data_IF_945257650395
#
_entry.id   IF_945257650395
#
_cell.length_a   1.000
_cell.length_b   1.000
_cell.length_c   1.000
_cell.angle_alpha   90.00
_cell.angle_beta   90.00
_cell.angle_gamma   90.00
#
_symmetry.space_group_name_H-M   'P 1'
#
loop_
_entity.id
_entity.type
_entity.pdbx_description
1 polymer ?
#
# COMPACT_ATOMS: atom_id res chain seq x y z
N UNK A 1 -24.45 36.77 -4.58
CA UNK A 1 -24.75 36.35 -3.26
C UNK A 1 -24.95 34.92 -2.66
N UNK A 2 -23.94 34.39 -2.20
CA UNK A 2 -24.43 32.84 -1.49
C UNK A 2 -23.88 33.04 -0.22
N UNK A 3 -24.57 32.38 0.46
CA UNK A 3 -24.45 32.27 1.84
C UNK A 3 -23.33 31.63 2.26
N UNK A 4 -21.98 32.01 3.46
CA UNK A 4 -21.45 30.57 4.32
C UNK A 4 -21.99 30.69 5.35
N UNK A 5 -22.82 29.22 5.34
CA UNK A 5 -23.35 28.87 6.40
C UNK A 5 -22.35 28.08 7.08
N UNK A 6 -21.78 28.55 8.50
CA UNK A 6 -20.86 28.02 9.18
C UNK A 6 -21.74 27.25 10.25
N UNK A 7 -21.66 25.93 10.22
CA UNK A 7 -22.34 24.69 11.24
C UNK A 7 -21.17 23.85 11.40
N UNK A 8 -21.10 23.21 12.28
CA UNK A 8 -20.32 22.33 13.04
C UNK A 8 -19.81 20.87 11.98
N UNK A 9 -18.67 21.01 11.17
CA UNK A 9 -18.51 19.93 10.59
C UNK A 9 -18.58 18.13 11.04
N UNK A 10 -18.91 17.38 10.23
CA UNK A 10 -18.44 15.76 10.54
C UNK A 10 -17.48 15.94 9.39
N UNK A 11 -16.32 14.86 9.63
CA UNK A 11 -15.97 15.21 8.16
C UNK A 11 -16.34 13.73 7.57
N UNK A 12 -15.70 13.67 6.26
CA UNK A 12 -15.72 12.46 5.70
C UNK A 12 -15.62 11.01 6.27
N UNK A 13 -14.44 11.46 7.01
CA UNK A 13 -14.23 9.71 7.98
C UNK A 13 -15.67 9.56 9.21
N UNK A 14 -16.03 10.84 9.57
CA UNK A 14 -17.04 10.47 10.53
C UNK A 14 -18.51 10.07 9.57
N UNK A 15 -18.81 10.70 8.48
CA UNK A 15 -19.81 10.01 7.86
C UNK A 15 -19.48 8.51 7.54
N UNK A 16 -18.70 8.43 6.83
CA UNK A 16 -18.50 6.54 6.40
C UNK A 16 -18.26 6.00 7.87
N UNK A 17 -17.94 6.54 8.60
CA UNK A 17 -17.62 5.70 10.11
C UNK A 17 -18.64 5.84 10.84
N UNK A 18 -19.35 6.61 11.10
CA UNK A 18 -20.62 7.14 11.77
C UNK A 18 -21.99 6.47 12.32
N UNK A 19 -21.93 5.17 10.98
CA UNK A 19 -22.82 4.59 10.26
C UNK A 19 -22.83 3.32 11.30
N UNK A 20 -22.41 3.42 12.56
CA UNK A 20 -22.64 2.24 14.08
C UNK A 20 -23.19 1.33 13.49
N UNK A 21 -23.24 -0.32 13.55
CA UNK A 21 -23.78 -1.87 13.29
C UNK A 21 -24.20 -1.76 14.64
N UNK A 22 -25.89 -1.55 15.25
CA UNK A 22 -26.54 -2.28 15.65
C UNK A 22 -26.74 -3.46 14.79
N UNK A 23 -26.73 -4.99 15.41
CA UNK A 23 -27.72 -5.92 15.13
C UNK A 23 -26.57 -7.13 14.55
N UNK A 24 -26.40 -8.11 15.62
CA UNK A 24 -26.19 -9.31 15.24
C UNK A 24 -26.59 -10.21 14.32
N UNK A 25 -25.58 -10.92 13.50
CA UNK A 25 -26.44 -12.19 12.31
C UNK A 25 -25.11 -12.82 11.48
N UNK A 26 -24.86 -13.63 11.87
CA UNK A 26 -23.70 -14.65 11.00
C UNK A 26 -24.10 -14.71 9.50
N UNK A 27 -23.50 -13.92 8.80
CA UNK A 27 -23.95 -14.44 7.61
C UNK A 27 -22.73 -14.90 6.74
N UNK A 28 -22.74 -16.03 5.99
CA UNK A 28 -21.30 -16.46 4.97
C UNK A 28 -21.00 -15.79 4.42
N UNK A 29 -19.87 -15.14 4.33
CA UNK A 29 -19.15 -14.21 3.24
C UNK A 29 -19.04 -14.96 1.87
N UNK A 30 -19.68 -14.82 1.18
CA UNK A 30 -19.63 -15.08 -0.39
C UNK A 30 -19.19 -14.18 -1.22
N UNK A 31 -17.72 -14.41 -1.48
CA UNK A 31 -16.57 -13.97 -2.43
C UNK A 31 -17.67 -13.26 -3.43
N UNK A 32 -17.41 -12.30 -3.73
CA UNK A 32 -18.00 -11.28 -4.83
C UNK A 32 -17.21 -11.20 -5.51
N UNK A 33 -17.28 -11.88 -7.20
CA UNK A 33 -15.90 -11.09 -8.15
C UNK A 33 -15.87 -9.77 -7.60
N UNK A 34 -14.55 -8.71 -8.08
CA UNK A 34 -14.18 -7.55 -8.12
C UNK A 34 -14.72 -7.24 -9.72
N UNK A 35 -15.73 -5.91 -9.08
CA UNK A 35 -16.38 -5.15 -10.54
C UNK A 35 -15.05 -4.94 -11.44
N UNK A 36 -15.46 -5.54 -12.90
CA UNK A 36 -14.29 -5.63 -13.71
C UNK A 36 -14.39 -4.20 -14.40
N UNK A 37 -13.05 -3.32 -14.18
CA UNK A 37 -13.17 -2.21 -14.37
C UNK A 37 -12.63 -2.12 -15.95
N UNK A 38 -13.66 -2.10 -17.16
CA UNK A 38 -14.35 -1.92 -18.41
C UNK A 38 -13.12 -1.71 -19.08
N UNK A 39 -11.37 -1.39 -18.86
CA UNK A 39 -10.03 -0.61 -19.54
C UNK A 39 -9.78 -1.80 -19.23
N UNK A 40 -8.96 -2.24 -21.02
CA UNK A 40 -8.02 -3.34 -21.02
C UNK A 40 -8.48 -4.16 -21.74
N UNK A 41 -8.50 -3.83 -23.15
CA UNK A 41 -8.52 -5.32 -23.82
C UNK A 41 -7.33 -6.03 -24.31
N UNK A 42 -7.73 -7.57 -24.34
CA UNK A 42 -7.28 -8.07 -25.26
C UNK A 42 -5.13 -8.28 -25.25
N UNK A 43 -4.09 -9.03 -24.41
CA UNK A 43 -3.49 -8.89 -24.86
C UNK A 43 -2.86 -10.72 -24.45
N UNK A 44 -2.71 -11.79 -25.41
CA UNK A 44 -2.26 -13.27 -25.32
C UNK A 44 -0.61 -13.20 -25.24
N UNK A 45 0.01 -13.87 -24.17
CA UNK A 45 1.34 -14.05 -24.34
C UNK A 45 1.52 -15.29 -23.19
N UNK A 46 2.07 -16.66 -24.35
CA UNK A 46 2.58 -17.78 -23.34
C UNK A 46 1.91 -18.87 -23.43
N UNK A 47 0.63 -18.58 -24.81
CA UNK A 47 -0.03 -19.96 -24.69
C UNK A 47 -1.62 -20.14 -23.80
N UNK A 48 -1.10 -18.97 -23.15
CA UNK A 48 -2.71 -18.87 -21.65
C UNK A 48 -2.98 -17.26 -22.12
N UNK A 49 -4.16 -17.13 -22.41
CA UNK A 49 -4.89 -15.71 -22.27
C UNK A 49 -4.15 -14.62 -20.59
N UNK A 50 -3.89 -13.74 -20.68
CA UNK A 50 -3.96 -13.25 -19.57
C UNK A 50 -4.93 -13.40 -18.32
N UNK A 51 -6.34 -13.32 -19.05
CA UNK A 51 -7.62 -14.00 -18.00
C UNK A 51 -7.10 -15.35 -17.35
N UNK A 52 -6.92 -16.77 -18.07
CA UNK A 52 -6.42 -17.98 -17.70
C UNK A 52 -5.76 -18.14 -16.95
N UNK A 53 -3.92 -16.92 -16.89
CA UNK A 53 -3.30 -17.16 -15.79
C UNK A 53 -3.84 -16.26 -14.15
N UNK A 54 -4.58 -15.21 -14.24
CA UNK A 54 -5.26 -14.72 -13.29
C UNK A 54 -6.12 -15.81 -12.61
N UNK A 55 -7.36 -16.38 -13.59
CA UNK A 55 -7.82 -18.15 -12.68
C UNK A 55 -7.30 -18.66 -12.11
N UNK A 56 -6.55 -19.37 -12.87
CA UNK A 56 -5.26 -20.39 -11.92
C UNK A 56 -4.71 -19.78 -11.08
N UNK A 57 -4.14 -18.72 -10.91
CA UNK A 57 -3.60 -18.07 -10.02
C UNK A 57 -4.32 -17.55 -8.50
N UNK A 58 -5.62 -17.39 -9.01
CA UNK A 58 -7.03 -17.01 -8.07
C UNK A 58 -7.39 -18.38 -6.96
N UNK A 59 -7.73 -19.66 -7.98
CA UNK A 59 -8.32 -20.73 -7.61
C UNK A 59 -7.51 -21.40 -6.53
N UNK A 60 -7.72 -21.33 -5.61
CA UNK A 60 -7.69 -22.25 -4.67
C UNK A 60 -6.91 -23.55 -4.56
N UNK A 61 -5.96 -23.61 -4.64
CA UNK A 61 -5.27 -25.15 -4.22
C UNK A 61 -6.32 -25.13 -3.20
N UNK A 62 -6.77 -25.95 -2.82
CA UNK A 62 -8.13 -26.49 -1.77
C UNK A 62 -6.88 -26.65 -0.30
N UNK A 63 -6.34 -25.27 0.55
CA UNK A 63 -5.66 -25.57 2.01
C UNK A 63 -6.68 -25.91 2.59
N UNK A 64 -6.28 -26.71 3.50
CA UNK A 64 -7.17 -27.53 4.35
C UNK A 64 -7.81 -26.15 5.70
N UNK A 65 -8.56 -26.25 6.13
CA UNK A 65 -9.03 -25.06 6.77
C UNK A 65 -7.98 -24.95 7.52
N UNK A 66 -7.73 -23.62 7.74
CA UNK A 66 -6.67 -22.89 8.66
C UNK A 66 -7.39 -23.29 10.21
N UNK A 67 -7.17 -24.02 10.79
CA UNK A 67 -8.08 -24.59 12.09
C UNK A 67 -7.18 -23.65 13.34
N UNK A 68 -8.61 -22.69 13.02
CA UNK A 68 -8.04 -22.17 14.45
C UNK A 68 -8.22 -22.97 15.85
N UNK A 69 -7.19 -22.69 16.44
CA UNK A 69 -7.03 -24.09 17.83
C UNK A 69 -8.15 -23.62 18.78
N UNK A 70 -8.80 -24.26 18.84
CA UNK A 70 -10.32 -24.25 19.91
C UNK A 70 -8.97 -24.26 20.90
N UNK A 71 -9.16 -23.59 22.16
CA UNK A 71 -8.48 -23.22 23.26
C UNK A 71 -7.48 -22.00 23.28
N UNK A 72 -7.69 -21.56 25.03
CA UNK A 72 -7.07 -20.30 25.32
C UNK A 72 -5.23 -20.35 24.54
N UNK A 73 -5.03 -20.22 23.41
CA UNK A 73 -4.08 -20.06 22.56
C UNK A 73 -3.43 -18.22 22.88
N UNK A 74 -2.43 -18.06 23.23
CA UNK A 74 -2.03 -16.79 23.00
C UNK A 74 -2.00 -16.15 21.42
N UNK A 75 -2.17 -14.89 21.63
CA UNK A 75 -2.63 -14.35 20.17
C UNK A 75 -0.98 -14.72 19.09
N UNK A 76 -1.96 -14.49 17.96
CA UNK A 76 -0.34 -14.63 16.78
C UNK A 76 0.18 -13.60 16.49
N UNK A 77 1.15 -13.13 16.52
CA UNK A 77 2.37 -12.01 16.00
C UNK A 77 1.89 -11.96 14.50
N UNK A 78 1.68 -11.03 14.04
CA UNK A 78 1.77 -10.55 12.59
C UNK A 78 2.12 -9.40 12.49
N UNK A 79 3.41 -9.31 11.46
CA UNK A 79 4.34 -7.95 11.59
C UNK A 79 4.04 -7.85 10.13
N UNK A 80 3.77 -6.54 10.03
CA UNK A 80 3.49 -5.61 8.70
C UNK A 80 4.87 -4.96 8.28
N UNK A 81 5.51 -4.96 7.22
CA UNK A 81 6.94 -4.09 7.10
C UNK A 81 5.95 -3.09 5.97
N UNK A 82 6.03 -1.82 6.25
CA UNK A 82 5.87 -0.75 5.05
C UNK A 82 6.77 0.14 5.41
N UNK A 83 7.11 1.06 4.61
CA UNK A 83 7.38 2.79 4.50
C UNK A 83 6.50 3.74 4.06
N UNK A 84 6.84 4.70 4.78
CA UNK A 84 6.08 6.44 4.26
C UNK A 84 6.25 6.75 2.97
N UNK A 85 6.50 6.21 2.33
CA UNK A 85 6.81 6.29 0.26
C UNK A 85 5.90 6.23 -0.24
N UNK A 86 5.06 7.66 0.13
CA UNK A 86 4.20 7.90 -1.10
C UNK A 86 2.64 7.30 -0.45
N UNK A 87 2.32 7.29 0.67
CA UNK A 87 1.08 6.65 1.11
C UNK A 87 0.33 5.19 0.83
N UNK A 88 0.62 5.36 -0.14
CA UNK A 88 0.17 3.92 -1.17
C UNK A 88 0.09 2.86 0.03
N UNK A 89 1.63 2.19 0.49
CA UNK A 89 2.12 1.18 1.30
C UNK A 89 1.53 1.35 2.58
N UNK A 90 1.15 2.32 2.78
CA UNK A 90 0.77 2.65 4.64
C UNK A 90 -1.06 2.34 4.36
N UNK A 91 -1.41 2.70 3.32
CA UNK A 91 -2.83 2.44 3.38
C UNK A 91 -3.10 0.82 3.07
N UNK A 92 -2.20 0.04 2.16
CA UNK A 92 -2.33 -1.05 2.02
C UNK A 92 -1.85 -1.92 3.70
N UNK A 93 -1.03 -1.52 4.01
CA UNK A 93 -0.91 -2.31 5.65
C UNK A 93 -1.91 -1.84 6.87
N UNK A 94 -2.21 -0.96 6.63
CA UNK A 94 -3.74 -0.61 7.54
C UNK A 94 -4.81 -1.48 7.31
N UNK A 95 -5.57 -1.22 5.54
CA UNK A 95 -6.10 -2.42 4.85
C UNK A 95 -5.77 -3.50 5.36
N UNK A 96 -4.89 -4.27 5.48
CA UNK A 96 -4.55 -5.52 5.74
C UNK A 96 -5.02 -5.92 7.52
N UNK A 97 -4.82 -5.12 8.23
CA UNK A 97 -5.10 -4.99 9.46
C UNK A 97 -6.06 -4.81 9.84
N UNK A 98 -6.76 -4.01 9.60
CA UNK A 98 -8.23 -3.76 9.55
C UNK A 98 -9.24 -5.04 9.41
N UNK A 99 -8.66 -5.56 7.93
CA UNK A 99 -9.48 -7.11 7.53
C UNK A 99 -9.10 -8.21 8.87
N UNK A 100 -7.60 -8.06 9.09
CA UNK A 100 -7.16 -9.08 9.97
C UNK A 100 -8.15 -9.54 11.40
N UNK A 101 -8.27 -7.79 11.96
CA UNK A 101 -9.28 -7.58 12.95
C UNK A 101 -10.63 -7.93 12.92
N UNK A 102 -11.10 -8.14 11.68
CA UNK A 102 -12.73 -7.55 11.22
C UNK A 102 -12.88 -9.88 10.93
N UNK A 103 -11.79 -10.03 10.54
CA UNK A 103 -11.80 -11.97 10.25
C UNK A 103 -11.62 -12.64 11.35
N UNK A 104 -10.60 -12.07 12.05
CA UNK A 104 -9.75 -12.95 13.13
C UNK A 104 -9.80 -12.29 14.33
N UNK A 105 -10.85 -11.34 15.13
CA UNK A 105 -10.93 -10.70 15.94
C UNK A 105 -9.55 -10.54 16.59
N UNK A 106 -9.25 -11.09 17.72
CA UNK A 106 -8.15 -11.20 18.89
C UNK A 106 -7.51 -12.15 18.79
N UNK A 107 -7.63 -12.98 17.53
CA UNK A 107 -7.03 -13.93 17.51
C UNK A 107 -5.15 -13.71 17.05
N UNK A 108 -5.15 -12.34 16.15
CA UNK A 108 -4.13 -11.83 15.77
C UNK A 108 -3.41 -10.46 16.21
N UNK A 109 -2.77 -10.48 16.54
CA UNK A 109 -2.14 -9.27 17.12
C UNK A 109 -1.24 -8.55 15.88
N UNK A 110 -1.70 -7.69 14.80
CA UNK A 110 -1.54 -7.26 13.69
C UNK A 110 -0.72 -5.80 14.18
N UNK A 111 1.04 -6.01 14.04
CA UNK A 111 1.54 -4.87 14.00
C UNK A 111 2.27 -4.33 12.75
N UNK A 112 2.06 -3.29 12.63
CA UNK A 112 2.85 -2.54 10.86
C UNK A 112 4.16 -1.06 11.80
N UNK A 113 4.68 -1.54 10.97
CA UNK A 113 5.95 -1.05 11.39
C UNK A 113 6.88 -0.59 10.14
N UNK A 114 7.62 0.61 10.30
CA UNK A 114 8.77 1.22 9.49
C UNK A 114 10.18 0.67 9.87
N UNK A 115 10.44 -0.47 9.35
CA UNK A 115 11.72 -0.79 10.05
C UNK A 115 12.76 0.35 9.63
N UNK A 116 12.76 0.64 8.25
CA UNK A 116 13.83 1.41 7.81
C UNK A 116 13.74 2.84 8.66
N UNK A 117 12.73 3.75 9.01
CA UNK A 117 12.42 4.76 9.62
C UNK A 117 12.65 4.38 11.40
N UNK A 118 12.52 3.35 12.04
CA UNK A 118 12.58 3.50 13.07
C UNK A 118 13.99 2.73 13.59
N UNK A 119 14.58 2.11 12.99
CA UNK A 119 15.76 1.02 13.01
C UNK A 119 16.39 1.13 11.42
N UNK A 120 16.94 1.88 10.83
CA UNK A 120 17.25 1.63 9.29
C UNK A 120 18.85 2.34 9.49
N UNK A 121 19.17 3.70 10.77
CA UNK A 121 19.81 4.26 10.04
C UNK A 121 20.08 5.39 8.81
N UNK A 122 20.91 6.25 8.71
CA UNK A 122 21.04 7.36 7.35
C UNK A 122 21.52 5.74 6.96
N UNK A 123 21.11 6.18 5.17
CA UNK A 123 20.16 6.80 4.64
C UNK A 123 18.60 5.71 4.80
N UNK A 124 18.41 5.04 5.70
CA UNK A 124 17.28 4.31 5.39
C UNK A 124 16.25 5.16 5.97
N UNK A 125 16.61 5.61 7.29
CA UNK A 125 15.76 6.59 8.35
C UNK A 125 15.38 7.42 7.68
N UNK A 126 15.83 7.78 6.39
CA UNK A 126 15.40 9.48 6.16
C UNK A 126 14.36 9.05 4.41
N UNK A 127 14.18 7.59 4.13
CA UNK A 127 13.71 7.41 2.97
C UNK A 127 12.16 8.42 2.14
N UNK A 128 11.38 8.79 3.88
CA UNK A 128 10.09 9.05 3.04
C UNK A 128 10.95 10.58 3.02
N UNK A 129 11.46 11.55 3.28
CA UNK A 129 12.09 12.70 3.08
C UNK A 129 12.44 13.07 1.50
N UNK A 130 13.33 11.94 1.09
CA UNK A 130 14.07 11.56 0.21
C UNK A 130 13.27 11.06 -0.95
N UNK A 131 12.25 10.21 -0.67
CA UNK A 131 11.23 9.89 -1.74
C UNK A 131 10.53 11.04 -2.28
N UNK A 132 10.08 12.13 -1.21
CA UNK A 132 8.82 13.28 -1.56
C UNK A 132 9.39 14.10 -2.07
N UNK A 133 11.01 14.22 -2.49
CA UNK A 133 11.59 15.19 -2.79
C UNK A 133 12.01 14.71 -3.97
N UNK A 134 11.66 13.16 -4.33
CA UNK A 134 12.15 13.00 -6.00
C UNK A 134 11.08 12.67 -6.09
N UNK A 135 9.74 12.93 -5.93
CA UNK A 135 8.96 12.90 -6.23
C UNK A 135 8.59 14.54 -7.28
N UNK A 136 8.61 15.41 -6.31
CA UNK A 136 8.36 16.77 -6.67
C UNK A 136 9.33 16.71 -8.05
N UNK A 137 10.27 16.07 -8.07
CA UNK A 137 11.15 16.03 -9.60
C UNK A 137 11.13 14.95 -10.59
N UNK A 138 9.74 14.87 -10.81
CA UNK A 138 9.71 13.49 -11.41
C UNK A 138 10.84 13.30 -12.77
N UNK A 139 11.21 13.78 -13.21
CA UNK A 139 13.24 13.46 -14.12
C UNK A 139 13.78 12.78 -13.65
N UNK A 140 13.94 13.24 -12.11
CA UNK A 140 15.13 12.62 -11.40
C UNK A 140 14.54 11.16 -10.79
N UNK A 141 13.17 11.37 -10.44
CA UNK A 141 12.23 9.88 -10.48
C UNK A 141 12.54 8.49 -11.72
N UNK A 142 12.65 8.91 -12.28
CA UNK A 142 12.18 8.46 -13.83
C UNK A 142 13.39 7.66 -14.05
N UNK A 143 14.33 8.93 -13.75
CA UNK A 143 16.15 8.39 -13.78
C UNK A 143 16.51 7.32 -12.50
N UNK A 144 16.13 8.05 -11.65
CA UNK A 144 16.39 6.97 -10.80
C UNK A 144 15.49 5.22 -10.84
N UNK A 145 14.46 5.46 -11.11
CA UNK A 145 13.60 4.17 -11.07
C UNK A 145 14.15 3.22 -12.38
N UNK A 146 14.28 4.18 -13.42
CA UNK A 146 15.05 3.02 -14.69
C UNK A 146 16.52 2.59 -14.63
N UNK A 147 17.49 3.68 -13.43
CA UNK A 147 18.72 3.25 -13.53
C UNK A 147 18.68 2.65 -12.52
N UNK A 148 18.08 2.06 -11.49
CA UNK A 148 18.23 1.15 -10.64
C UNK A 148 17.24 -0.13 -10.36
N UNK A 149 16.36 -0.23 -12.19
CA UNK A 149 15.52 -1.32 -12.82
C UNK A 149 16.45 -2.58 -13.43
N UNK A 150 17.58 -2.09 -13.83
CA UNK A 150 18.05 -3.21 -14.16
C UNK A 150 19.00 -4.25 -13.74
N UNK A 151 19.29 -5.55 -13.87
CA UNK A 151 19.33 -6.76 -12.84
C UNK A 151 20.79 -6.74 -12.61
N UNK A 152 21.64 -5.98 -13.27
CA UNK A 152 23.19 -5.99 -12.88
C UNK A 152 23.05 -4.60 -11.78
N UNK A 153 22.87 -3.68 -12.22
CA UNK A 153 23.32 -2.38 -11.35
C UNK A 153 22.38 -2.82 -10.02
N UNK A 154 20.49 -3.39 -10.22
CA UNK A 154 20.37 -3.64 -8.76
C UNK A 154 20.68 -4.79 -7.88
N UNK A 155 21.34 -5.69 -8.38
CA UNK A 155 22.25 -6.68 -7.87
C UNK A 155 23.47 -6.05 -6.77
N UNK A 156 24.08 -4.56 -7.57
CA UNK A 156 25.03 -4.12 -7.13
C UNK A 156 24.49 -3.16 -5.78
N UNK A 157 23.46 -2.67 -6.17
CA UNK A 157 22.72 -1.73 -5.22
C UNK A 157 22.20 -2.02 -4.02
N UNK A 158 21.70 -3.27 -4.12
CA UNK A 158 21.50 -4.74 -3.21
C UNK A 158 22.65 -5.04 -2.31
N UNK A 159 23.26 -5.15 -3.09
CA UNK A 159 24.53 -5.81 -2.24
C UNK A 159 25.84 -4.65 -2.14
N UNK A 160 25.38 -3.87 -1.97
CA UNK A 160 25.99 -1.84 -1.41
C UNK A 160 24.91 -1.64 -0.48
N UNK A 161 23.72 -2.29 -0.46
CA UNK A 161 23.09 -2.14 1.13
C UNK A 161 23.39 -2.75 1.62
N UNK A 162 23.20 -3.60 1.46
CA UNK A 162 23.58 -5.36 2.09
C UNK A 162 25.22 -5.06 2.87
N UNK A 163 26.07 -4.29 1.85
CA UNK A 163 27.31 -4.41 2.67
C UNK A 163 27.49 -3.27 3.60
N UNK A 164 26.91 -2.21 3.01
CA UNK A 164 26.56 -1.17 4.08
C UNK A 164 26.06 -1.25 5.38
N UNK A 165 25.02 -2.11 5.54
CA UNK A 165 24.24 -2.67 6.58
C UNK A 165 25.25 -3.52 7.55
N UNK A 166 25.74 -4.61 6.15
CA UNK A 166 26.74 -5.69 6.76
C UNK A 166 28.09 -5.34 7.10
N UNK A 167 28.74 -3.45 6.58
CA UNK A 167 29.89 -3.69 7.08
C UNK A 167 29.40 -2.77 8.83
N UNK A 168 28.44 -2.10 8.57
CA UNK A 168 28.06 -1.96 10.40
C UNK A 168 27.64 -3.09 11.05
N UNK A 169 27.75 -4.82 10.49
CA UNK A 169 27.89 -5.22 10.88
C UNK A 169 29.42 -5.43 11.00
N UNK A 170 30.37 -5.82 10.07
CA UNK A 170 31.79 -6.10 10.17
C UNK A 170 32.91 -5.60 10.80
N UNK A 171 32.45 -4.38 10.90
CA UNK A 171 32.97 -3.15 11.74
C UNK A 171 33.39 -3.87 13.26
N UNK A 172 32.74 -4.46 13.82
CA UNK A 172 32.50 -5.25 15.24
C UNK A 172 33.47 -6.76 15.25
N UNK A 173 33.57 -6.99 13.91
CA UNK A 173 34.49 -8.32 13.72
C UNK A 173 36.18 -8.08 13.28
N UNK A 174 36.66 -6.93 13.66
CA UNK A 174 38.05 -7.08 13.30
C UNK A 174 38.95 -6.73 14.67
N UNK A 175 38.80 -7.88 15.65
CA UNK A 175 39.23 -8.40 16.83
C UNK A 175 39.40 -9.78 16.76
N UNK A 176 40.78 -10.31 16.24
CA UNK A 176 40.54 -11.82 15.54
C UNK A 176 40.02 -13.29 16.51
N UNK A 177 39.68 -14.07 16.27
CA UNK A 177 40.07 -15.51 16.64
C UNK A 177 38.77 -15.79 16.78
N UNK A 178 39.39 -17.49 15.95
CA UNK A 178 38.79 -18.60 15.62
C UNK A 178 37.83 -18.78 17.35
N UNK A 179 36.90 -18.93 16.99
CA UNK A 179 35.67 -19.95 17.65
C UNK A 179 34.52 -20.41 16.75
N UNK A 180 34.15 -21.53 17.21
CA UNK A 180 33.19 -22.23 16.49
C UNK A 180 31.75 -22.39 17.69
N UNK A 181 32.53 -22.13 18.93
CA UNK A 181 31.33 -20.98 20.07
C UNK A 181 31.08 -20.09 19.80
N UNK A 182 31.28 -18.72 18.88
CA UNK A 182 30.90 -17.51 18.73
C UNK A 182 29.81 -17.35 18.27
N UNK A 183 28.28 -17.96 18.94
CA UNK A 183 26.99 -18.02 18.58
C UNK A 183 26.73 -16.70 19.71
N UNK A 184 27.41 -15.43 19.60
CA UNK A 184 27.56 -13.89 20.53
C UNK A 184 27.53 -13.36 19.58
N UNK A 185 26.09 -12.72 19.53
CA UNK A 185 25.74 -10.67 19.57
C UNK A 185 26.00 -10.11 18.61
N UNK A 186 25.19 -11.56 17.43
CA UNK A 186 24.83 -9.77 16.29
C UNK A 186 23.67 -9.18 16.90
N UNK A 187 23.14 -8.73 18.11
CA UNK A 187 22.23 -7.98 18.82
C UNK A 187 22.35 -6.49 18.19
N UNK A 188 23.59 -6.20 17.84
CA UNK A 188 23.85 -4.54 17.30
C UNK A 188 23.45 -4.20 15.86
N UNK A 189 22.37 -5.22 14.78
CA UNK A 189 22.00 -4.30 13.90
C UNK A 189 20.40 -4.02 14.40
N UNK A 190 20.23 -2.94 14.47
CA UNK A 190 19.16 -1.93 14.61
C UNK A 190 17.68 -2.69 14.04
N UNK A 191 18.00 -2.99 12.99
CA UNK A 191 17.05 -3.25 12.07
C UNK A 191 16.58 -5.46 12.31
N UNK A 192 17.74 -5.78 13.00
CA UNK A 192 17.72 -6.74 13.40
C UNK A 192 17.07 -7.25 14.75
N UNK A 193 17.40 -6.09 15.67
CA UNK A 193 16.94 -5.76 16.90
C UNK A 193 15.37 -5.54 16.52
N UNK A 194 15.11 -4.63 15.76
CA UNK A 194 13.83 -4.25 15.30
C UNK A 194 12.64 -5.60 15.31
N UNK A 195 13.10 -6.35 14.01
CA UNK A 195 12.37 -7.28 13.75
C UNK A 195 11.92 -8.36 14.56
N UNK A 196 13.14 -8.77 15.67
CA UNK A 196 13.20 -9.81 16.75
C UNK A 196 12.76 -9.08 17.60
N UNK A 197 12.21 -7.79 18.34
CA UNK A 197 11.48 -7.14 19.46
C UNK A 197 10.04 -7.67 19.31
N UNK A 198 9.36 -7.51 17.95
CA UNK A 198 8.07 -8.33 18.13
C UNK A 198 7.76 -9.54 17.96
N UNK A 199 8.70 -10.72 17.97
CA UNK A 199 8.46 -11.95 17.95
C UNK A 199 7.15 -12.21 17.11
N UNK A 200 7.57 -12.31 16.10
CA UNK A 200 6.64 -12.29 14.65
C UNK A 200 5.94 -13.91 14.60
N UNK A 201 5.12 -14.24 14.71
CA UNK A 201 4.14 -15.72 13.83
C UNK A 201 4.49 -15.36 12.50
N UNK A 202 4.41 -14.27 11.90
CA UNK A 202 4.40 -13.91 10.27
C UNK A 202 4.22 -12.91 10.30
N UNK A 203 5.08 -12.74 8.64
CA UNK A 203 5.94 -11.17 8.38
C UNK A 203 5.01 -11.00 6.94
N UNK A 204 4.30 -9.76 7.12
CA UNK A 204 3.94 -9.22 5.36
C UNK A 204 4.87 -8.46 4.57
N UNK A 205 5.06 -8.18 3.65
CA UNK A 205 5.86 -7.27 3.49
C UNK A 205 5.10 -6.16 2.41
N UNK A 206 4.64 -4.77 2.17
CA UNK A 206 4.22 -4.19 1.40
C UNK A 206 4.73 -2.98 1.24
N UNK A 207 5.84 -3.19 0.86
CA UNK A 207 7.07 -2.13 0.43
C UNK A 207 8.07 -2.95 -0.24
N UNK A 208 8.16 -2.47 -1.70
CA UNK A 208 9.58 -2.57 -2.78
C UNK A 208 10.99 -2.92 -1.47
N UNK A 209 11.32 -2.27 -0.71
CA UNK A 209 12.29 -2.47 -0.35
C UNK A 209 12.65 -3.60 1.54
N UNK A 210 11.74 -4.53 1.27
CA UNK A 210 11.15 -4.95 2.50
C UNK A 210 11.06 -6.15 2.65
N UNK A 211 12.12 -6.97 1.39
CA UNK A 211 12.23 -8.24 1.18
C UNK A 211 13.59 -8.39 1.49
N UNK A 212 14.90 -8.38 0.68
CA UNK A 212 15.99 -9.32 1.04
C UNK A 212 16.44 -8.79 2.41
N UNK A 213 16.35 -7.89 2.65
CA UNK A 213 16.46 -7.57 4.12
C UNK A 213 16.56 -8.55 5.44
N UNK A 214 14.76 -8.14 5.34
CA UNK A 214 14.12 -9.29 6.27
C UNK A 214 14.47 -10.79 6.19
N UNK A 215 14.33 -10.90 4.76
CA UNK A 215 14.32 -12.53 4.70
C UNK A 215 15.92 -12.98 4.76
N UNK A 216 17.12 -12.26 4.78
CA UNK A 216 18.39 -12.27 4.88
C UNK A 216 18.35 -13.05 6.79
N UNK A 217 18.34 -11.68 6.82
CA UNK A 217 17.63 -11.70 8.95
C UNK A 217 17.06 -13.05 9.21
N UNK A 218 16.21 -13.24 8.54
CA UNK A 218 15.46 -14.77 8.95
C UNK A 218 16.06 -16.22 8.89
N UNK A 219 16.82 -16.13 7.53
CA UNK A 219 17.65 -17.25 7.66
C UNK A 219 19.08 -16.89 8.03
N UNK A 220 19.62 -16.39 8.39
CA UNK A 220 20.99 -15.94 9.60
C UNK A 220 20.24 -16.59 10.64
N UNK A 221 19.34 -16.18 11.21
CA UNK A 221 18.55 -16.40 12.69
C UNK A 221 17.81 -17.65 12.56
N UNK A 222 18.10 -18.76 11.72
CA UNK A 222 17.20 -19.69 11.60
C UNK A 222 15.73 -20.01 11.85
N UNK A 223 15.45 -18.84 11.26
CA UNK A 223 14.14 -18.55 11.47
C UNK A 223 13.09 -18.53 10.17
N UNK A 224 13.53 -19.07 8.67
CA UNK A 224 13.25 -18.55 7.75
C UNK A 224 11.87 -20.25 7.65
N UNK A 225 11.76 -20.90 8.44
CA UNK A 225 11.18 -22.19 8.14
C UNK A 225 10.06 -22.05 9.32
N UNK A 226 10.08 -20.94 10.12
CA UNK A 226 9.23 -20.96 11.32
C UNK A 226 8.71 -19.98 11.54
N UNK A 227 8.91 -18.80 10.62
CA UNK A 227 8.14 -17.52 10.48
C UNK A 227 7.86 -17.29 8.98
N UNK A 228 6.73 -17.50 8.35
CA UNK A 228 6.16 -17.44 7.05
C UNK A 228 6.44 -15.76 6.91
N UNK A 229 6.87 -15.89 5.49
CA UNK A 229 7.12 -14.14 5.05
C UNK A 229 6.49 -14.30 3.49
N UNK A 230 5.54 -13.43 3.50
CA UNK A 230 4.54 -13.14 2.56
C UNK A 230 4.67 -11.55 1.82
N UNK A 231 4.88 -11.52 0.56
CA UNK A 231 4.90 -10.12 -0.14
C UNK A 231 3.20 -9.74 -0.66
N UNK A 232 3.01 -8.97 -0.40
CA UNK A 232 1.48 -7.76 -0.94
C UNK A 232 1.97 -6.75 -2.08
N UNK A 233 2.31 -7.17 -3.28
CA UNK A 233 3.09 -6.04 -4.24
C UNK A 233 1.70 -4.93 -4.30
N UNK A 234 2.10 -3.74 -3.68
CA UNK A 234 0.99 -2.43 -4.13
C UNK A 234 1.11 -1.79 -5.25
N UNK A 235 2.64 -2.24 -6.51
CA UNK A 235 2.48 -1.40 -7.73
C UNK A 235 1.39 -2.62 -8.75
N UNK A 236 1.16 -1.67 -9.38
CA UNK A 236 -0.29 -1.92 -10.04
C UNK A 236 0.15 -3.00 -11.45
N UNK A 237 1.18 -2.55 -12.30
CA UNK A 237 1.59 -3.05 -13.21
C UNK A 237 3.09 -2.70 -13.67
N UNK A 238 3.76 -1.72 -13.83
CA UNK A 238 5.23 -1.67 -13.66
C UNK A 238 5.78 -1.74 -12.49
N UNK A 239 6.45 -2.78 -11.62
CA UNK A 239 6.92 -3.10 -10.27
C UNK A 239 8.03 -3.71 -10.64
N UNK A 240 9.02 -2.76 -9.40
CA UNK A 240 10.36 -2.57 -9.09
C UNK A 240 10.56 -4.45 -8.90
N UNK A 241 11.98 -4.43 -9.67
CA UNK A 241 12.09 -6.15 -9.68
C UNK A 241 12.26 -6.27 -8.21
N UNK A 242 13.08 -5.69 -6.79
CA UNK A 242 12.85 -5.90 -5.64
C UNK A 242 12.15 -6.40 -4.54
N UNK A 243 10.42 -6.49 -5.20
CA UNK A 243 8.92 -7.20 -5.06
C UNK A 243 9.67 -8.33 -4.41
N UNK A 244 10.03 -9.16 -5.78
CA UNK A 244 9.88 -10.43 -5.97
C UNK A 244 11.42 -11.03 -5.12
N UNK A 245 11.47 -12.15 -4.35
CA UNK A 245 12.78 -12.86 -3.87
C UNK A 245 12.28 -14.24 -3.80
N UNK A 246 12.76 -15.29 -3.98
CA UNK A 246 12.60 -16.67 -3.51
C UNK A 246 12.25 -17.08 -2.44
N UNK A 247 12.58 -16.57 -1.21
CA UNK A 247 12.79 -17.00 -0.05
C UNK A 247 11.23 -16.29 0.03
N UNK A 248 10.15 -16.15 -0.33
CA UNK A 248 9.32 -15.63 0.63
C UNK A 248 8.16 -16.63 0.44
N UNK A 249 7.13 -17.52 1.32
CA UNK A 249 6.41 -18.12 1.14
C UNK A 249 4.78 -18.10 0.49
N UNK A 250 4.83 -17.01 0.25
CA UNK A 250 3.60 -15.98 -1.19
C UNK A 250 3.89 -14.88 -1.48
N UNK A 251 3.82 -14.35 -2.31
CA UNK A 251 3.60 -13.01 -3.20
C UNK A 251 2.29 -12.97 -3.85
N UNK A 252 1.30 -11.75 -3.19
CA UNK A 252 0.25 -11.68 -3.38
C UNK A 252 0.58 -10.39 -4.86
N UNK A 253 -0.45 -10.71 -5.80
CA UNK A 253 -0.13 -9.68 -6.93
C UNK A 253 -1.27 -9.12 -6.94
N UNK A 254 -1.22 -7.70 -7.76
CA UNK A 254 -2.76 -7.28 -7.73
C UNK A 254 -3.48 -7.28 -8.98
N UNK A 255 -2.37 -8.02 -9.99
CA UNK A 255 -2.65 -8.37 -11.45
C UNK A 255 -1.77 -9.50 -12.00
N UNK A 256 -2.57 -10.20 -13.10
CA UNK A 256 -2.11 -11.01 -13.93
C UNK A 256 -0.51 -10.84 -14.94
N UNK A 257 -0.46 -9.17 -14.76
CA UNK A 257 0.80 -9.23 -15.71
C UNK A 257 1.96 -8.86 -14.81
N UNK A 258 1.68 -8.48 -13.33
CA UNK A 258 2.23 -8.52 -11.74
C UNK A 258 2.84 -10.11 -11.85
N UNK A 259 1.85 -10.73 -11.64
CA UNK A 259 2.21 -12.40 -11.55
C UNK A 259 3.29 -12.62 -12.48
N UNK A 260 2.82 -12.48 -13.92
CA UNK A 260 3.74 -13.38 -14.64
C UNK A 260 5.52 -11.91 -14.89
N UNK A 261 5.41 -11.14 -14.23
CA UNK A 261 6.70 -10.49 -13.88
C UNK A 261 7.23 -11.23 -12.85
N UNK A 262 6.65 -11.71 -11.33
CA UNK A 262 6.93 -12.51 -10.34
C UNK A 262 8.14 -14.05 -11.07
N UNK A 263 7.07 -14.63 -11.64
CA UNK A 263 7.16 -15.99 -12.36
C UNK A 263 8.65 -16.13 -13.16
N UNK A 264 8.64 -14.77 -14.05
CA UNK A 264 10.14 -14.23 -15.01
C UNK A 264 11.29 -13.82 -13.81
N UNK A 265 10.70 -14.18 -12.99
CA UNK A 265 12.23 -13.35 -11.79
C UNK A 265 12.61 -15.18 -11.17
N UNK A 266 11.22 -15.98 -11.19
CA UNK A 266 11.98 -17.11 -10.52
C UNK A 266 11.33 -17.55 -9.39
N UNK A 267 10.07 -16.74 -9.84
CA UNK A 267 8.87 -17.35 -8.41
C UNK A 267 7.81 -18.61 -8.46
N UNK A 268 8.22 -19.39 -7.75
CA UNK A 268 7.23 -20.78 -8.35
C UNK A 268 6.09 -20.65 -8.53
N UNK A 269 4.97 -21.06 -9.67
CA UNK A 269 3.77 -21.08 -9.58
C UNK A 269 2.64 -21.25 -7.94
N UNK A 270 3.75 -22.16 -6.88
CA UNK A 270 3.08 -22.63 -6.03
C UNK A 270 3.16 -21.34 -4.85
N UNK A 271 4.72 -20.43 -5.42
CA UNK A 271 4.64 -19.04 -4.11
C UNK A 271 3.65 -17.45 -4.93
N UNK A 272 3.00 -17.93 -6.01
CA UNK A 272 2.17 -16.57 -6.59
C UNK A 272 0.50 -16.68 -6.27
N UNK A 273 0.10 -15.94 -6.49
CA UNK A 273 -1.44 -15.55 -6.16
C UNK A 273 -1.82 -14.48 -6.08
N UNK A 274 -2.83 -14.04 -7.49
CA UNK A 274 -3.70 -12.96 -7.72
C UNK A 274 -4.93 -12.81 -7.31
N UNK A 275 -4.98 -12.05 -6.26
CA UNK A 275 -6.04 -11.34 -5.47
C UNK A 275 -6.70 -9.98 -5.77
N UNK A 276 -5.73 -8.59 -6.69
CA UNK A 276 -5.70 -7.76 -6.38
C UNK A 276 -5.13 -7.07 -5.41
N UNK A 277 -5.61 -5.25 -5.06
CA UNK A 277 -4.49 -4.84 -4.46
C UNK A 277 -5.62 -4.80 -3.27
N UNK A 278 -5.20 -4.81 -1.87
CA UNK A 278 -5.99 -4.66 -0.72
C UNK A 278 -6.42 -3.35 -0.69
N UNK A 279 -7.69 -2.97 -0.40
CA UNK A 279 -8.76 -2.00 -0.07
C UNK A 279 -8.83 -2.39 1.06
N UNK A 280 -9.27 -1.23 2.06
CA UNK A 280 -9.73 -0.93 3.09
C UNK A 280 -11.40 -1.76 3.63
N UNK A 281 -11.88 -2.78 4.31
CA UNK A 281 -12.80 -3.24 4.22
C UNK A 281 -14.27 -2.47 4.61
N UNK A 282 -13.86 -0.96 4.84
CA UNK A 282 -14.93 -0.31 4.70
C UNK A 282 -15.25 0.39 3.60
N UNK A 283 -14.09 0.15 2.93
CA UNK A 283 -14.54 0.92 1.33
C UNK A 283 -15.40 0.01 0.43
N UNK A 284 -15.12 -1.34 0.96
CA UNK A 284 -15.74 -2.26 0.20
C UNK A 284 -17.02 -2.48 0.40
N UNK A 285 -17.41 -2.24 1.63
CA UNK A 285 -18.23 -2.91 2.21
C UNK A 285 -19.69 -1.49 2.59
N UNK A 286 -19.59 0.11 2.37
CA UNK A 286 -20.33 1.33 2.01
C UNK A 286 -21.23 0.55 1.71
N UNK A 287 -22.29 0.92 2.02
CA UNK A 287 -24.11 1.31 1.06
C UNK A 287 -24.25 2.59 1.15
N UNK A 288 -23.66 3.13 0.01
CA UNK A 288 -24.14 4.52 -0.21
C UNK A 288 -24.95 5.07 -1.40
N UNK A 289 -25.93 5.87 -0.92
CA UNK A 289 -26.59 6.31 -1.63
C UNK A 289 -26.22 7.36 -2.55
N UNK A 290 -26.71 7.62 -3.56
CA UNK A 290 -25.71 8.62 -4.36
C UNK A 290 -26.42 10.39 -4.56
N UNK A 291 -27.33 10.67 -3.74
CA UNK A 291 -28.10 11.63 -3.97
C UNK A 291 -28.07 11.73 -2.64
N UNK A 292 -28.47 10.86 -1.66
CA UNK A 292 -28.29 11.18 -0.33
C UNK A 292 -26.76 11.54 0.33
N UNK A 293 -25.63 11.09 -0.57
CA UNK A 293 -24.39 11.49 -0.04
C UNK A 293 -23.87 13.22 -0.84
N UNK A 294 -24.91 13.18 -2.33
CA UNK A 294 -25.06 14.65 -2.15
C UNK A 294 -25.09 15.71 -2.11
N UNK A 295 -26.26 15.46 -1.08
CA UNK A 295 -26.89 16.28 -0.10
C UNK A 295 -26.07 16.42 1.37
N UNK A 296 -25.61 15.08 1.95
CA UNK A 296 -24.50 15.19 2.65
C UNK A 296 -23.24 16.02 2.74
N UNK A 297 -22.62 16.01 0.96
CA UNK A 297 -21.54 17.19 0.57
C UNK A 297 -22.00 18.39 0.61
N UNK A 298 -23.45 18.91 0.03
CA UNK A 298 -23.39 20.23 -0.01
C UNK A 298 -23.05 20.29 -1.66
N UNK A 299 -22.95 19.01 -2.31
CA UNK A 299 -23.02 19.10 -3.59
C UNK A 299 -24.59 19.49 -4.61
N UNK A 300 -24.25 19.48 -5.93
CA UNK A 300 -25.56 20.30 -6.95
C UNK A 300 -25.72 18.68 -7.32
N UNK A 301 -27.25 18.27 -6.67
CA UNK A 301 -27.55 17.51 -7.33
C UNK A 301 -27.82 16.79 -8.87
N UNK A 302 -27.92 17.79 -9.87
CA UNK A 302 -28.17 17.08 -10.70
C UNK A 302 -27.08 17.54 -11.86
N UNK A 303 -25.64 18.30 -11.17
CA UNK A 303 -24.43 18.41 -12.15
C UNK A 303 -23.43 17.12 -11.97
N UNK A 304 -23.24 16.75 -13.12
CA UNK A 304 -21.91 15.74 -13.13
C UNK A 304 -20.80 16.41 -12.28
N UNK A 305 -20.06 15.59 -11.91
CA UNK A 305 -19.03 15.89 -10.59
C UNK A 305 -17.93 15.29 -10.75
N UNK A 306 -16.68 16.12 -10.91
CA UNK A 306 -15.41 15.30 -10.85
C UNK A 306 -14.60 15.60 -9.50
N UNK A 307 -13.94 14.52 -9.23
CA UNK A 307 -13.54 14.11 -7.80
C UNK A 307 -11.62 14.58 -8.45
N UNK A 308 -11.22 15.59 -7.66
CA UNK A 308 -9.53 15.86 -7.60
C UNK A 308 -9.27 15.70 -6.70
N UNK A 309 -8.32 14.61 -6.97
CA UNK A 309 -7.11 14.29 -5.62
C UNK A 309 -6.26 13.88 -6.26
N UNK A 310 -4.98 14.69 -5.22
CA UNK A 310 -3.04 14.61 -5.27
C UNK A 310 -2.68 13.20 -4.58
N UNK A 311 -3.79 12.26 -3.81
CA UNK A 311 -3.19 11.90 -2.41
C UNK A 311 -2.99 12.04 -1.10
N UNK A 312 -2.85 11.49 -0.23
CA UNK A 312 -2.84 12.21 1.35
C UNK A 312 -1.74 13.62 1.23
N UNK A 313 -0.87 13.42 0.54
CA UNK A 313 0.04 14.57 0.82
C UNK A 313 -0.15 15.86 -0.53
N UNK A 314 -1.04 15.50 -1.37
CA UNK A 314 -1.53 16.70 -2.69
C UNK A 314 -0.84 16.89 -3.22
N UNK A 315 -0.24 15.86 -3.78
CA UNK A 315 0.61 15.99 -4.97
C UNK A 315 0.16 15.95 -6.54
N UNK A 316 1.58 16.92 -6.70
CA UNK A 316 0.90 17.34 -8.51
C UNK A 316 0.54 18.55 -8.63
N UNK A 317 -0.18 18.97 -9.54
CA UNK A 317 -0.36 20.51 -10.22
C UNK A 317 -2.05 20.39 -10.17
N UNK A 318 -2.04 19.89 -9.22
CA UNK A 318 -3.68 19.93 -8.50
C UNK A 318 -4.88 21.47 -8.85
N UNK A 319 -4.15 22.24 -8.12
CA UNK A 319 -4.57 23.87 -8.38
C UNK A 319 -4.60 23.77 -9.57
N UNK A 320 -3.55 23.91 -10.29
CA UNK A 320 -3.47 24.14 -12.04
C UNK A 320 -5.07 23.67 -12.73
N UNK A 321 -4.88 22.13 -12.14
CA UNK A 321 -5.81 21.60 -12.85
C UNK A 321 -7.30 21.49 -12.57
N UNK A 322 -7.45 22.45 -11.11
CA UNK A 322 -8.41 22.72 -10.57
C UNK A 322 -9.08 23.62 -11.74
N UNK A 323 -7.77 24.83 -11.30
CA UNK A 323 -8.58 25.75 -12.54
C UNK A 323 -8.94 25.56 -13.73
N UNK A 324 -8.05 24.57 -14.45
CA UNK A 324 -8.66 24.72 -15.98
C UNK A 324 -10.08 23.84 -15.95
N UNK A 325 -10.48 22.70 -15.28
CA UNK A 325 -11.57 22.51 -14.94
C UNK A 325 -12.66 23.53 -14.40
N UNK A 326 -12.11 24.14 -13.46
CA UNK A 326 -13.45 25.79 -13.54
C UNK A 326 -13.33 26.47 -14.99
N UNK A 327 -12.63 26.69 -15.89
CA UNK A 327 -13.16 27.16 -16.86
C UNK A 327 -13.53 26.23 -17.81
N UNK A 328 -13.12 24.84 -17.68
CA UNK A 328 -13.54 23.42 -18.98
C UNK A 328 -15.23 23.06 -18.60
N UNK A 329 -15.55 23.28 -17.32
CA UNK A 329 -16.66 23.09 -16.93
C UNK A 329 -18.17 24.42 -17.04
N UNK A 330 -17.88 25.25 -17.70
CA UNK A 330 -18.60 26.42 -17.75
C UNK A 330 -18.65 26.46 -19.10
N UNK A 331 -20.03 26.75 -19.23
CA UNK A 331 -20.69 26.82 -20.34
C UNK A 331 -21.13 28.88 -20.50
N UNK A 332 -19.97 29.10 -21.39
CA UNK A 332 -20.00 30.85 -21.57
C UNK A 332 -20.86 31.53 -22.43
N UNK A 333 -21.62 30.07 -23.39
CA UNK A 333 -22.84 30.88 -24.37
C UNK A 333 -24.06 31.09 -23.63
N UNK A 334 -24.35 30.07 -22.90
CA UNK A 334 -25.81 29.59 -22.12
C UNK A 334 -25.09 30.49 -20.32
N UNK A 335 -24.15 31.16 -20.02
CA UNK A 335 -23.78 31.57 -18.80
C UNK A 335 -24.05 30.44 -17.48
N UNK A 336 -23.67 29.27 -17.74
CA UNK A 336 -23.94 28.36 -16.43
C UNK A 336 -22.98 27.36 -16.30
N UNK A 337 -22.48 26.90 -15.11
CA UNK A 337 -22.36 25.76 -14.93
C UNK A 337 -22.91 24.44 -15.62
N UNK A 338 -21.99 23.70 -16.31
CA UNK A 338 -22.55 22.12 -17.13
C UNK A 338 -21.65 20.97 -16.39
N UNK A 339 -20.88 21.58 -15.25
CA UNK A 339 -20.16 20.62 -13.92
C UNK A 339 -19.72 21.02 -12.60
N UNK A 340 -19.47 20.58 -11.78
CA UNK A 340 -19.08 20.81 -10.38
C UNK A 340 -17.66 19.84 -10.01
N UNK A 341 -16.83 20.61 -9.15
CA UNK A 341 -15.46 19.99 -9.06
C UNK A 341 -15.16 19.57 -7.45
N UNK A 342 -15.24 18.49 -7.01
CA UNK A 342 -15.02 18.09 -5.44
C UNK A 342 -13.31 18.19 -5.81
N UNK A 343 -12.60 18.96 -4.70
CA UNK A 343 -10.95 18.44 -4.55
C UNK A 343 -11.03 18.32 -3.38
N UNK A 344 -10.37 17.24 -2.84
CA UNK A 344 -9.54 16.56 -1.37
C UNK A 344 -8.11 16.95 -1.58
N UNK A 345 -7.65 17.78 -0.46
CA UNK A 345 -6.62 18.00 -0.44
C UNK A 345 -5.96 17.28 0.52
N UNK A 346 -6.52 16.49 1.41
CA UNK A 346 -5.26 15.54 2.02
C UNK A 346 -5.18 15.94 3.11
N UNK A 347 -4.19 16.16 3.49
CA UNK A 347 -2.98 16.68 4.56
C UNK A 347 -2.57 18.39 3.52
N UNK A 348 -2.54 18.73 2.91
CA UNK A 348 -2.14 19.99 2.06
C UNK A 348 -2.95 21.16 2.24
N UNK A 349 -2.88 21.64 3.61
CA UNK A 349 -3.20 22.54 4.29
C UNK A 349 -3.23 23.93 3.19
N UNK A 350 -2.11 24.07 2.60
CA UNK A 350 -1.67 25.04 1.78
C UNK A 350 -2.38 25.39 0.35
N UNK A 351 -2.54 23.97 0.00
CA UNK A 351 -3.50 23.72 -1.19
C UNK A 351 -5.19 24.48 -0.85
N UNK A 352 -5.27 23.88 0.15
CA UNK A 352 -6.78 23.92 0.70
C UNK A 352 -7.22 25.59 0.51
N UNK A 353 -5.94 26.02 1.40
CA UNK A 353 -6.37 27.52 1.58
C UNK A 353 -6.61 28.31 0.28
N UNK A 354 -4.96 27.85 -0.44
CA UNK A 354 -5.20 28.47 -1.85
C UNK A 354 -6.65 28.49 -2.78
N UNK A 355 -6.67 26.85 -3.02
CA UNK A 355 -8.68 26.98 -3.65
C UNK A 355 -9.69 27.55 -3.36
N UNK A 356 -9.40 27.82 -1.81
CA UNK A 356 -10.71 28.41 -1.17
C UNK A 356 -10.61 29.81 -1.46
N UNK A 357 -9.39 30.68 -1.37
CA UNK A 357 -9.46 31.94 -1.89
C UNK A 357 -9.66 32.06 -3.25
N UNK A 358 -10.23 31.39 -4.22
CA UNK A 358 -10.24 31.54 -5.32
C UNK A 358 -11.75 31.82 -5.34
N UNK A 359 -12.01 32.49 -7.06
CA UNK A 359 -13.48 33.00 -7.14
C UNK A 359 -13.39 31.66 -8.20
N UNK A 360 -14.38 30.95 -8.39
CA UNK A 360 -14.94 30.12 -9.04
C UNK A 360 -16.00 30.59 -9.95
N UNK A 361 -16.43 30.14 -11.29
CA UNK A 361 -17.73 30.05 -12.26
C UNK A 361 -18.31 28.97 -12.20
N UNK A 362 -17.64 27.99 -11.80
CA UNK A 362 -18.37 26.59 -11.30
C UNK A 362 -17.95 26.22 -9.73
N UNK A 363 -19.73 25.39 -9.35
CA UNK A 363 -19.27 25.27 -8.09
C UNK A 363 -18.05 24.39 -7.69
N UNK A 364 -17.50 24.87 -6.50
CA UNK A 364 -15.98 23.63 -5.92
C UNK A 364 -16.13 23.83 -4.56
N UNK A 365 -16.20 22.35 -4.70
CA UNK A 365 -15.95 21.73 -2.93
C UNK A 365 -14.80 21.20 -2.34
N UNK A 366 -14.16 22.39 -1.92
CA UNK A 366 -12.82 21.64 -1.51
C UNK A 366 -12.92 20.95 0.23
N UNK A 367 -12.13 19.63 0.31
CA UNK A 367 -12.38 19.04 1.88
C UNK A 367 -11.34 19.30 2.34
#
# INVERSE_FOLDING_TARGET
MVISVGTGRRSIRDAVLGGGVQGGGGRQLYYRPPLRCGLYDGSVVGGQSVDGLAAALSEEAAADPVRIPDGAAKAKNVLILMSDTGGGHRASAEALRDAFRIEFGDAYQVLVRDLGKEYGGWPLNDMERSYKFMIRHVRLWKVAFHGTSPRWVHGVYLAALAYLYGKYARALHRTEILCSSCRGDFSHCEVVAGLMKYKPDMIISVHPLMQHIPLWVLKWQSLQRKVPFFTVVTDLNTCHPTWFHYGVTKCYCPSAEVANRALLRGLQTSQVRVFGLPVRPSFCRAELDKDEMRKELELDPNLPAVLLMGGGEGMGPVEETARALGEELYDDERRRPIGQIVVICGRNRALRSSLQSLTWKVPVKGV
#
